data_IF_068466204073
#
_entry.id   IF_068466204073
#
_cell.length_a   1.000
_cell.length_b   1.000
_cell.length_c   1.000
_cell.angle_alpha   90.00
_cell.angle_beta   90.00
_cell.angle_gamma   90.00
#
_symmetry.space_group_name_H-M   'P 1'
#
loop_
_entity.id
_entity.type
_entity.pdbx_description
1 polymer ?
#
# COMPACT_ATOMS: atom_id res chain seq x y z
N UNK A 1 1.53 -0.38 14.22
CA UNK A 1 2.46 0.54 13.80
C UNK A 1 1.42 1.45 12.69
N UNK A 2 2.46 2.94 12.46
CA UNK A 2 1.89 2.99 11.22
C UNK A 2 3.14 3.05 10.04
N UNK A 3 1.93 2.01 8.96
CA UNK A 3 1.95 1.70 7.74
C UNK A 3 3.39 2.53 6.90
N UNK A 4 4.48 1.75 6.77
CA UNK A 4 5.70 2.84 6.14
C UNK A 4 5.20 3.27 4.77
N UNK A 5 4.31 2.74 3.98
CA UNK A 5 4.00 3.30 2.74
C UNK A 5 2.76 4.35 2.55
N UNK A 6 2.19 4.28 4.01
CA UNK A 6 1.23 5.11 4.15
C UNK A 6 2.16 6.37 4.85
N UNK A 7 3.44 6.06 5.83
CA UNK A 7 4.25 7.40 5.64
C UNK A 7 4.83 7.97 4.37
N UNK A 8 5.32 7.13 3.69
CA UNK A 8 6.10 7.80 2.08
C UNK A 8 4.90 8.62 1.50
N UNK A 9 3.76 7.88 1.07
CA UNK A 9 2.84 8.27 0.98
C UNK A 9 2.67 9.94 1.55
N UNK A 10 2.35 10.26 2.69
CA UNK A 10 2.12 11.11 3.64
C UNK A 10 2.95 12.24 3.48
N UNK A 11 4.50 11.64 3.30
CA UNK A 11 5.83 12.86 3.03
C UNK A 11 5.89 13.30 1.80
N UNK A 12 5.02 12.66 1.02
CA UNK A 12 4.91 12.91 -0.57
C UNK A 12 3.58 14.40 -1.02
N UNK A 13 2.63 14.94 0.50
CA UNK A 13 1.50 14.92 0.77
C UNK A 13 0.61 15.13 -0.02
N UNK A 14 0.34 13.89 -0.58
CA UNK A 14 -0.93 13.15 -0.57
C UNK A 14 -1.76 13.23 0.37
N UNK A 15 -2.65 13.66 0.29
CA UNK A 15 -4.04 13.43 0.88
C UNK A 15 -4.61 12.16 1.07
N UNK A 16 -4.51 10.88 1.29
CA UNK A 16 -5.06 9.91 1.58
C UNK A 16 -5.71 9.74 3.31
N UNK A 17 -6.82 9.22 3.00
CA UNK A 17 -7.33 8.99 4.18
C UNK A 17 -6.43 7.65 5.11
N UNK A 18 -6.36 7.42 5.97
CA UNK A 18 -5.59 6.46 6.86
C UNK A 18 -6.96 5.53 6.96
N UNK A 19 -8.33 5.93 7.35
CA UNK A 19 -8.58 4.63 7.52
C UNK A 19 -9.46 4.08 6.13
N UNK A 20 -9.53 4.72 5.08
CA UNK A 20 -9.75 4.27 3.68
C UNK A 20 -8.69 3.50 3.21
N UNK A 21 -7.29 3.64 3.63
CA UNK A 21 -5.92 2.84 3.33
C UNK A 21 -6.21 2.00 4.05
N UNK A 22 -6.55 1.59 5.44
CA UNK A 22 -6.40 0.89 5.81
C UNK A 22 -7.58 -0.37 5.83
N UNK A 23 -8.64 0.38 5.39
CA UNK A 23 -10.08 -0.39 4.81
C UNK A 23 -9.48 -1.09 3.86
N UNK A 24 -8.87 -0.74 2.76
CA UNK A 24 -8.05 -1.14 1.63
C UNK A 24 -7.90 -2.53 1.76
N UNK A 25 -6.76 -2.37 2.54
CA UNK A 25 -5.50 -3.49 2.79
C UNK A 25 -6.53 -4.75 2.94
N UNK A 26 -7.13 -4.62 4.21
CA UNK A 26 -8.23 -5.19 5.01
C UNK A 26 -9.32 -5.90 3.82
N UNK A 27 -9.64 -5.40 2.93
CA UNK A 27 -10.37 -6.23 1.51
C UNK A 27 -9.46 -7.64 1.19
N UNK A 28 -8.10 -6.89 0.74
CA UNK A 28 -7.13 -8.15 0.29
C UNK A 28 -6.57 -9.00 1.02
N UNK A 29 -6.08 -8.75 2.23
CA UNK A 29 -5.80 -9.60 3.55
C UNK A 29 -6.89 -10.54 3.76
N UNK A 30 -7.28 -11.55 2.85
CA UNK A 30 -8.66 -12.61 3.88
C UNK A 30 -8.21 -13.48 5.08
N UNK A 31 -6.92 -13.34 5.03
CA UNK A 31 -5.65 -14.26 6.14
C UNK A 31 -6.14 -13.58 7.26
N UNK A 32 -6.01 -12.16 7.08
CA UNK A 32 -5.62 -11.69 8.26
C UNK A 32 -4.33 -11.84 9.09
N UNK A 33 -3.38 -11.59 8.05
CA UNK A 33 -1.95 -11.82 8.39
C UNK A 33 -0.64 -10.82 8.27
N UNK A 34 -1.41 -9.38 8.02
CA UNK A 34 -1.02 -8.20 8.26
C UNK A 34 -0.10 -7.76 6.75
N UNK A 35 -0.15 -9.16 5.51
CA UNK A 35 0.72 -8.78 4.29
C UNK A 35 -0.14 -8.66 3.46
N UNK A 36 0.09 -8.19 1.70
CA UNK A 36 -0.62 -8.47 0.74
C UNK A 36 0.66 -8.34 -0.42
N UNK A 37 0.21 -9.17 -1.40
CA UNK A 37 0.50 -8.98 -3.07
C UNK A 37 1.45 -7.50 -2.92
N UNK A 38 2.80 -7.37 -4.04
CA UNK A 38 2.98 -6.00 -4.79
C UNK A 38 1.75 -5.95 -5.51
N UNK A 39 0.95 -6.83 -6.11
CA UNK A 39 0.40 -6.47 -7.21
C UNK A 39 -1.52 -5.98 -6.57
N UNK A 40 -1.50 -6.48 -5.85
CA UNK A 40 -2.76 -6.35 -4.98
C UNK A 40 -3.04 -4.86 -4.29
N UNK A 41 -1.57 -4.57 -3.64
CA UNK A 41 -0.93 -2.99 -3.18
C UNK A 41 -1.08 -2.24 -4.56
N UNK A 42 -0.80 -2.80 -5.42
CA UNK A 42 -0.61 -1.47 -6.63
C UNK A 42 -2.08 -1.46 -7.23
N UNK A 43 -3.21 -2.63 -7.27
CA UNK A 43 -4.69 -2.07 -7.39
C UNK A 43 -5.33 -1.34 -6.79
N UNK A 44 -4.33 -1.01 -5.04
CA UNK A 44 -5.19 -1.03 -4.09
C UNK A 44 -5.02 1.14 -4.09
N UNK A 45 -3.81 0.97 -4.83
CA UNK A 45 -3.32 2.56 -4.34
C UNK A 45 -3.88 3.02 -5.45
N UNK A 46 -3.67 2.63 -6.57
CA UNK A 46 -4.23 2.98 -8.38
C UNK A 46 -5.83 3.18 -7.84
N UNK A 47 -6.34 2.22 -7.16
CA UNK A 47 -8.07 2.50 -6.72
C UNK A 47 -8.20 3.39 -5.94
N UNK A 48 -7.60 3.60 -4.90
CA UNK A 48 -7.84 4.29 -3.77
C UNK A 48 -7.68 5.77 -4.41
N UNK A 49 -6.92 6.28 -4.97
CA UNK A 49 -6.68 7.53 -5.02
C UNK A 49 -6.10 7.42 -7.03
N UNK A 50 -7.55 7.77 -7.64
CA UNK A 50 -7.03 8.20 -9.26
C UNK A 50 -5.46 9.45 -9.26
N UNK A 51 -4.80 9.60 -8.17
CA UNK A 51 -3.29 10.26 -7.71
C UNK A 51 -2.34 9.54 -7.76
N UNK A 52 -1.66 8.48 -7.92
CA UNK A 52 -1.04 7.79 -7.94
C UNK A 52 -0.83 6.69 -9.43
N UNK A 53 0.20 7.39 -10.02
CA UNK A 53 0.65 6.66 -11.58
C UNK A 53 1.39 5.76 -10.86
N UNK A 54 1.15 4.32 -12.00
CA UNK A 54 2.17 3.18 -11.37
C UNK A 54 3.54 3.13 -11.94
N UNK A 55 4.15 4.15 -12.13
CA UNK A 55 5.43 4.54 -11.69
C UNK A 55 6.11 5.00 -10.93
N UNK A 56 4.71 5.69 -10.31
CA UNK A 56 4.70 6.18 -8.80
C UNK A 56 4.47 5.27 -7.46
N UNK A 57 3.70 4.27 -7.76
CA UNK A 57 3.53 3.16 -7.03
C UNK A 57 4.88 2.06 -7.37
N UNK A 58 5.24 1.75 -8.24
CA UNK A 58 6.59 1.20 -8.48
C UNK A 58 7.67 1.48 -7.46
N UNK A 59 8.23 2.89 -7.25
CA UNK A 59 9.24 3.39 -6.77
C UNK A 59 8.89 3.39 -5.48
N UNK A 60 7.34 3.43 -4.91
CA UNK A 60 7.02 3.26 -3.05
C UNK A 60 7.09 1.69 -3.21
N UNK A 61 6.79 0.82 -3.83
CA UNK A 61 7.24 -1.06 -3.57
C UNK A 61 8.60 -1.25 -3.32
N UNK A 62 9.42 -0.47 -4.37
CA UNK A 62 10.86 -0.69 -4.44
C UNK A 62 11.21 -1.30 -3.25
N UNK A 63 12.01 -2.32 -2.82
CA UNK A 63 12.53 -2.78 -1.46
C UNK A 63 11.69 -2.54 -0.40
N UNK A 64 10.29 -2.84 -0.40
CA UNK A 64 9.16 -2.68 0.75
C UNK A 64 9.16 -4.59 0.92
N UNK A 65 8.73 -4.93 -0.09
CA UNK A 65 8.75 -6.83 -0.30
C UNK A 65 9.86 -7.37 0.20
N UNK A 66 9.13 -8.65 1.11
CA UNK A 66 10.04 -9.38 1.46
C UNK A 66 10.33 -10.62 0.61
N UNK A 67 11.51 -11.48 0.39
CA UNK A 67 11.52 -12.69 -0.34
C UNK A 67 10.70 -13.64 -0.59
N UNK A 68 8.97 -13.41 -0.38
CA UNK A 68 8.35 -13.89 -0.90
C UNK A 68 7.35 -12.76 -2.01
N UNK A 69 7.89 -11.62 -2.30
CA UNK A 69 6.89 -10.90 -3.17
C UNK A 69 5.83 -9.94 -2.28
N UNK A 70 5.86 -10.37 -0.48
CA UNK A 70 4.81 -9.82 0.04
C UNK A 70 5.26 -8.53 0.53
N UNK A 71 4.37 -7.70 0.72
CA UNK A 71 4.56 -6.02 1.47
C UNK A 71 4.10 -6.51 2.87
N UNK A 72 4.34 -6.17 3.87
CA UNK A 72 3.63 -6.00 5.51
C UNK A 72 3.64 -4.27 5.61
N UNK A 73 1.69 -4.57 5.76
CA UNK A 73 1.43 -3.32 5.85
C UNK A 73 1.29 -3.07 7.73
N UNK A 74 0.99 -4.12 8.33
CA UNK A 74 0.53 -4.02 9.68
C UNK A 74 1.67 -3.36 10.71
#
# INVERSE_FOLDING_TARGET
MFLPIYQALSKEQKDINPEEFIEGFRVFDKDSNGFISAAELRHLLTALGERLREDEVDQLLAGMENGQGLVPYE
#
